data_IF_656286513377
#
_entry.id   IF_656286513377
#
_cell.length_a   1.000
_cell.length_b   1.000
_cell.length_c   1.000
_cell.angle_alpha   90.00
_cell.angle_beta   90.00
_cell.angle_gamma   90.00
#
_symmetry.space_group_name_H-M   'P 1'
#
loop_
_entity.id
_entity.type
_entity.pdbx_description
1 polymer ?
#
# COMPACT_ATOMS: atom_id res chain seq x y z
N UNK A 1 22.32 -9.36 1.66
CA UNK A 1 21.87 -8.04 1.79
C UNK A 1 20.64 -7.62 0.80
N UNK A 2 19.36 -7.65 1.33
CA UNK A 2 18.26 -7.75 0.80
C UNK A 2 18.32 -6.36 0.20
N UNK A 3 17.55 -6.49 -1.12
CA UNK A 3 17.22 -5.34 -2.01
C UNK A 3 16.13 -4.37 -1.26
N UNK A 4 16.80 -3.56 -0.37
CA UNK A 4 16.20 -2.19 0.29
C UNK A 4 16.15 -0.77 -0.89
N UNK A 5 15.16 -1.86 -2.07
CA UNK A 5 14.88 -0.03 -3.27
C UNK A 5 13.22 -0.51 -3.00
N UNK A 6 12.44 -0.96 -2.73
CA UNK A 6 11.03 -1.09 -2.49
C UNK A 6 10.58 0.14 -0.89
N UNK A 7 11.06 0.06 -0.22
CA UNK A 7 10.78 0.85 1.09
C UNK A 7 10.18 2.39 0.93
N UNK A 8 10.99 3.03 -0.39
CA UNK A 8 10.28 4.42 -0.94
C UNK A 8 9.18 4.18 -1.51
N UNK A 9 8.13 3.33 -1.94
CA UNK A 9 6.84 2.81 -2.76
C UNK A 9 5.84 3.01 -2.14
N UNK A 10 5.87 4.71 -2.57
CA UNK A 10 4.16 5.15 -1.93
C UNK A 10 3.30 4.35 -2.79
N UNK A 11 2.19 4.00 -2.12
CA UNK A 11 0.85 3.09 -3.18
C UNK A 11 -0.31 4.00 -2.73
N UNK A 12 -1.20 4.05 -3.97
CA UNK A 12 -2.70 4.63 -4.24
C UNK A 12 -3.36 3.45 -3.35
N UNK A 13 -4.64 3.95 -3.10
CA UNK A 13 -5.58 3.37 -2.14
C UNK A 13 -5.55 1.93 -2.98
N UNK A 14 -5.89 1.92 -4.80
CA UNK A 14 -6.07 0.86 -5.42
C UNK A 14 -5.01 0.41 -5.30
N UNK A 15 -3.87 0.49 -5.56
CA UNK A 15 -2.63 -0.40 -5.45
C UNK A 15 -2.44 -1.05 -4.65
N UNK A 16 -2.68 -0.56 -3.48
CA UNK A 16 -2.41 -1.30 -1.98
C UNK A 16 -3.87 -2.49 -1.62
N UNK A 17 -4.98 -2.30 -2.28
CA UNK A 17 -6.10 -3.12 -2.73
C UNK A 17 -5.73 -4.11 -3.33
N UNK A 18 -5.25 -3.98 -4.89
CA UNK A 18 -4.27 -5.08 -5.20
C UNK A 18 -3.82 -5.80 -4.91
N UNK A 19 -2.54 -5.43 -3.91
CA UNK A 19 -1.62 -6.37 -3.60
C UNK A 19 -1.86 -6.75 -2.48
N UNK A 20 -3.32 -6.58 -1.33
CA UNK A 20 -3.60 -7.39 -0.05
C UNK A 20 -5.19 -8.38 -0.80
N UNK A 21 -5.72 -8.27 -2.00
CA UNK A 21 -6.61 -8.69 -2.60
C UNK A 21 -7.86 -8.12 -2.02
N UNK A 22 -8.49 -7.00 -1.55
CA UNK A 22 -8.89 -6.23 -1.29
C UNK A 22 -9.52 -5.34 -2.03
N UNK A 23 -10.90 -4.87 -1.87
CA UNK A 23 -11.36 -3.75 -2.86
C UNK A 23 -10.74 -2.35 -2.23
N UNK A 24 -10.91 -1.46 -3.05
CA UNK A 24 -10.50 0.00 -3.02
C UNK A 24 -11.11 0.84 -1.50
N UNK A 25 -12.45 0.16 -1.79
CA UNK A 25 -13.57 1.01 -0.47
C UNK A 25 -12.48 0.56 0.54
N UNK A 26 -12.18 -0.67 0.92
CA UNK A 26 -12.07 -1.50 2.03
C UNK A 26 -10.49 -0.62 2.58
N UNK A 27 -9.60 -0.18 1.71
CA UNK A 27 -8.52 0.19 2.03
C UNK A 27 -8.60 1.80 2.31
N UNK A 28 -9.77 2.22 1.56
CA UNK A 28 -10.12 3.78 2.18
C UNK A 28 -10.88 3.63 3.30
N UNK A 29 -11.64 2.80 3.99
CA UNK A 29 -11.93 2.47 5.10
C UNK A 29 -11.03 2.29 6.33
N UNK A 30 -10.20 1.52 6.15
CA UNK A 30 -8.84 1.19 6.79
C UNK A 30 -7.94 2.85 7.17
N UNK A 31 -7.79 3.11 5.98
CA UNK A 31 -7.36 4.49 6.21
C UNK A 31 -8.11 5.22 6.85
N UNK A 32 -9.32 5.56 6.47
CA UNK A 32 -10.30 6.72 7.21
C UNK A 32 -10.09 5.89 9.18
N UNK A 33 -9.95 4.76 9.18
CA UNK A 33 -10.20 4.46 10.64
C UNK A 33 -9.12 4.45 11.50
N UNK A 34 -8.39 4.90 10.79
CA UNK A 34 -6.99 5.41 11.42
C UNK A 34 -5.74 3.98 11.41
N UNK A 35 -6.67 2.52 10.91
CA UNK A 35 -6.05 1.16 10.95
C UNK A 35 -4.68 1.64 9.93
N UNK A 36 -4.56 2.05 8.60
CA UNK A 36 -4.23 1.83 7.66
C UNK A 36 -3.03 3.23 7.96
N UNK A 37 -2.21 3.33 7.99
CA UNK A 37 -1.51 4.60 8.31
C UNK A 37 -1.48 5.02 6.52
N UNK A 38 -1.26 5.93 6.87
CA UNK A 38 -1.64 6.80 5.45
C UNK A 38 -1.18 8.42 5.16
N UNK A 39 -0.73 8.60 4.35
CA UNK A 39 -0.67 10.16 4.02
C UNK A 39 -1.32 10.71 3.36
N UNK A 40 -1.90 11.65 3.67
CA UNK A 40 -3.15 12.71 2.83
C UNK A 40 -2.41 13.87 1.76
N UNK A 41 -2.69 13.51 0.77
CA UNK A 41 -2.11 14.55 0.12
C UNK A 41 -3.18 15.33 -1.11
N UNK A 42 -2.93 16.62 -0.61
CA UNK A 42 -3.21 17.71 -1.67
C UNK A 42 -5.04 17.77 -0.97
N UNK A 43 -5.90 18.86 -1.76
CA UNK A 43 -7.45 19.42 -0.98
C UNK A 43 -8.37 17.96 -1.63
N UNK A 44 -7.95 16.79 -2.28
CA UNK A 44 -8.70 15.87 -2.09
C UNK A 44 -8.80 15.04 -1.42
N UNK A 45 -7.78 14.88 -0.36
CA UNK A 45 -7.08 14.30 0.50
C UNK A 45 -6.76 12.67 -0.50
N UNK A 46 -5.91 12.34 -0.92
CA UNK A 46 -5.80 11.49 -1.45
C UNK A 46 -4.56 10.78 -0.69
N UNK A 47 -5.06 9.43 -0.37
CA UNK A 47 -3.89 8.61 0.57
C UNK A 47 -3.18 8.21 -0.63
N UNK A 48 -1.61 8.49 0.15
CA UNK A 48 -0.68 7.84 -0.22
C UNK A 48 -0.23 6.70 0.82
N UNK A 49 0.05 5.21 0.84
CA UNK A 49 0.46 4.45 1.56
C UNK A 49 1.59 3.75 1.34
N UNK A 50 2.88 3.76 2.20
CA UNK A 50 4.12 3.19 2.29
C UNK A 50 3.95 1.75 1.84
N UNK A 51 4.70 1.05 1.20
CA UNK A 51 5.06 -0.65 0.83
C UNK A 51 5.31 -0.90 2.08
N UNK A 52 6.13 -0.22 3.20
CA UNK A 52 6.38 -0.86 4.67
C UNK A 52 5.05 -1.00 5.49
N UNK A 53 4.45 0.48 5.34
CA UNK A 53 2.97 0.31 6.10
C UNK A 53 2.09 -1.12 6.19
N UNK A 54 1.98 -0.91 4.76
CA UNK A 54 0.88 -1.99 4.07
C UNK A 54 1.49 -3.19 4.44
N UNK A 55 2.61 -3.95 4.55
CA UNK A 55 2.90 -4.79 5.20
C UNK A 55 2.90 -4.95 6.63
N UNK A 56 3.76 -4.15 7.06
CA UNK A 56 3.24 -4.05 8.71
C UNK A 56 2.16 -4.03 8.97
N UNK A 57 0.94 -3.24 8.59
CA UNK A 57 -0.76 -4.01 8.50
C UNK A 57 -0.78 -5.27 8.28
N UNK A 58 -0.57 -5.90 7.09
CA UNK A 58 -0.65 -6.68 6.83
C UNK A 58 -0.48 -8.36 7.50
N UNK A 59 0.15 -8.37 8.22
CA UNK A 59 1.19 -8.82 9.34
C UNK A 59 0.21 -8.83 10.58
N UNK A 60 0.26 -7.55 11.00
CA UNK A 60 -0.76 -6.94 12.03
C UNK A 60 -1.93 -7.94 11.75
N UNK A 61 -2.82 -7.50 10.73
CA UNK A 61 -4.31 -8.18 10.49
C UNK A 61 -4.58 -9.46 10.15
N UNK A 62 -3.29 -10.28 9.69
CA UNK A 62 -3.33 -11.10 8.98
C UNK A 62 -3.37 -11.52 7.32
N UNK A 63 -3.56 -10.55 6.67
CA UNK A 63 -3.44 -10.34 5.38
C UNK A 63 -2.53 -11.26 4.76
N UNK A 64 -2.33 -11.54 3.57
CA UNK A 64 -1.29 -12.06 2.71
C UNK A 64 -0.94 -10.84 1.64
N UNK A 65 0.54 -10.13 2.04
CA UNK A 65 0.85 -9.39 0.76
C UNK A 65 1.10 -10.51 -0.43
N UNK A 66 0.58 -9.74 -2.01
CA UNK A 66 0.74 -10.50 -3.28
C UNK A 66 2.63 -9.69 -3.80
N UNK A 67 3.34 -10.26 -3.42
CA UNK A 67 4.61 -9.93 -3.67
C UNK A 67 5.01 -9.52 -5.33
N UNK A 68 4.49 -10.27 -6.07
CA UNK A 68 4.22 -10.07 -7.71
C UNK A 68 3.48 -9.23 -7.91
N UNK A 69 2.40 -8.61 -7.43
CA UNK A 69 1.82 -7.41 -7.92
C UNK A 69 2.89 -5.99 -7.35
N UNK A 70 3.33 -6.14 -6.11
CA UNK A 70 4.44 -5.76 -5.42
C UNK A 70 5.54 -5.39 -6.75
N UNK A 71 5.62 -5.96 -6.94
CA UNK A 71 7.05 -6.17 -8.02
C UNK A 71 6.39 -5.69 -9.37
N UNK A 72 5.31 -5.63 -10.03
CA UNK A 72 4.94 -5.18 -11.07
C UNK A 72 4.74 -3.78 -10.90
N UNK A 73 4.05 -3.21 -10.06
CA UNK A 73 3.65 -1.71 -9.74
C UNK A 73 4.63 -1.44 -9.40
N UNK A 74 6.18 -2.04 -8.31
CA UNK A 74 7.46 -1.53 -8.42
C UNK A 74 8.08 -1.28 -9.84
N UNK A 75 8.07 -1.84 -10.63
CA UNK A 75 8.86 -2.10 -12.47
C UNK A 75 8.19 -1.11 -13.37
N UNK A 76 6.27 -1.00 -13.11
CA UNK A 76 5.70 0.31 -13.83
C UNK A 76 6.59 1.42 -13.61
N UNK A 77 7.07 1.83 -12.33
CA UNK A 77 7.23 3.18 -11.96
C UNK A 77 8.89 3.07 -12.05
N UNK A 78 9.44 2.83 -12.49
CA UNK A 78 11.14 2.94 -12.90
C UNK A 78 11.18 3.27 -14.42
N UNK A 79 10.09 2.84 -15.12
CA UNK A 79 9.84 3.41 -16.75
C UNK A 79 9.43 4.79 -16.93
#
# INVERSE_FOLDING_TARGET
>A
MSDSHLDSLELSSSEAGQILNVSTRTINRYVKREMLTARLQGMKRVARISIDDLRTFAESYGFVVNEVVVEEIAAARKK
#
